data_IF_092542147930
#
_entry.id   IF_092542147930
#
_cell.length_a   1.000
_cell.length_b   1.000
_cell.length_c   1.000
_cell.angle_alpha   90.00
_cell.angle_beta   90.00
_cell.angle_gamma   90.00
#
_symmetry.space_group_name_H-M   'P 1'
#
loop_
_entity.id
_entity.type
_entity.pdbx_description
1 polymer ?
#
# COMPACT_ATOMS: atom_id res chain seq x y z
N UNK A 1 6.63 -14.91 -1.29
CA UNK A 1 6.69 -13.16 -1.46
C UNK A 1 8.54 -13.19 -1.04
N UNK A 2 9.11 -12.04 -2.82
CA UNK A 2 10.39 -12.19 -2.75
C UNK A 2 11.05 -11.28 -1.50
N UNK A 3 12.47 -11.20 -1.57
CA UNK A 3 12.99 -10.08 -0.85
C UNK A 3 13.41 -9.02 -1.85
N UNK A 4 12.45 -7.59 -1.42
CA UNK A 4 12.79 -6.76 -2.18
C UNK A 4 12.26 -4.77 -1.52
N UNK A 5 13.20 -4.62 -1.56
CA UNK A 5 13.28 -3.19 -0.89
C UNK A 5 11.77 -2.34 -1.42
N UNK A 6 11.24 -1.82 0.36
CA UNK A 6 10.24 -0.94 -0.47
C UNK A 6 10.06 -0.07 1.03
N UNK A 7 9.57 0.82 0.54
CA UNK A 7 9.61 2.14 1.47
C UNK A 7 7.88 2.19 1.97
N UNK A 8 7.25 2.35 3.13
CA UNK A 8 6.01 1.87 3.57
C UNK A 8 5.82 3.65 3.63
N UNK A 9 5.13 4.87 2.78
CA UNK A 9 4.65 5.81 3.21
C UNK A 9 3.57 5.98 4.08
N UNK A 10 4.07 6.53 5.30
CA UNK A 10 3.06 6.71 6.12
C UNK A 10 2.32 8.03 6.51
N UNK A 11 1.82 7.92 7.34
CA UNK A 11 0.71 9.19 7.42
C UNK A 11 0.53 10.04 6.05
N UNK A 12 0.17 9.49 4.86
CA UNK A 12 -0.42 10.06 4.00
C UNK A 12 -0.97 10.79 3.54
N UNK A 13 -2.33 10.16 4.18
CA UNK A 13 -3.46 10.88 4.27
C UNK A 13 -3.73 12.08 4.92
N UNK A 14 -2.28 12.73 5.69
CA UNK A 14 -2.43 14.25 5.90
C UNK A 14 -1.80 14.68 4.86
N UNK A 15 -1.89 14.59 3.66
CA UNK A 15 -1.14 14.92 2.63
C UNK A 15 -2.49 15.58 1.38
N UNK A 16 -2.74 16.55 0.62
CA UNK A 16 -3.39 16.52 -0.13
C UNK A 16 -2.51 15.68 -1.77
N UNK A 17 -3.56 15.44 -2.32
CA UNK A 17 -2.91 14.70 -2.84
C UNK A 17 -1.92 14.57 -4.33
N UNK A 18 -1.91 16.20 -4.39
CA UNK A 18 -1.18 16.50 -5.57
C UNK A 18 0.27 16.53 -5.04
N UNK A 19 0.49 17.09 -3.33
CA UNK A 19 1.35 16.86 -2.59
C UNK A 19 2.10 15.42 -2.08
N UNK A 20 1.16 14.25 -2.49
CA UNK A 20 1.35 12.60 -2.04
C UNK A 20 1.73 12.55 -3.13
N UNK A 21 1.71 12.74 -4.42
CA UNK A 21 2.09 12.60 -5.60
C UNK A 21 3.77 12.77 -6.20
N UNK A 22 3.37 13.87 -5.48
CA UNK A 22 5.36 14.95 -5.93
C UNK A 22 6.16 14.34 -4.77
N UNK A 23 5.54 13.46 -3.99
CA UNK A 23 6.24 12.70 -2.82
C UNK A 23 6.88 11.86 -3.42
N UNK A 24 5.63 11.24 -3.77
CA UNK A 24 5.53 10.00 -4.66
C UNK A 24 6.93 9.35 -5.26
N UNK A 25 7.17 10.57 -6.74
CA UNK A 25 7.70 10.77 -7.58
C UNK A 25 9.13 11.01 -7.10
N UNK A 26 9.15 11.97 -6.02
CA UNK A 26 10.58 12.00 -5.51
C UNK A 26 11.16 10.88 -4.79
N UNK A 27 10.78 10.21 -4.29
CA UNK A 27 10.93 9.23 -3.98
C UNK A 27 11.91 8.05 -4.93
N UNK A 28 10.86 7.97 -5.65
CA UNK A 28 11.44 6.82 -7.22
C UNK A 28 12.26 8.06 -7.56
N UNK A 29 12.31 8.88 -8.00
CA UNK A 29 13.65 9.68 -8.82
C UNK A 29 14.72 9.23 -7.64
N UNK A 30 14.83 9.63 -6.12
CA UNK A 30 16.17 9.04 -5.35
C UNK A 30 16.38 7.52 -5.48
N UNK A 31 15.49 6.61 -5.55
CA UNK A 31 15.11 5.32 -5.12
C UNK A 31 14.67 4.50 -6.68
N UNK A 32 15.39 4.26 -7.48
CA UNK A 32 14.37 4.10 -9.23
C UNK A 32 13.90 2.12 -8.81
N UNK A 33 14.89 1.63 -8.21
CA UNK A 33 14.26 0.36 -7.61
C UNK A 33 13.54 -0.09 -6.46
N UNK A 34 13.21 0.83 -5.79
CA UNK A 34 12.63 0.63 -4.65
C UNK A 34 11.44 0.60 -4.42
N UNK A 35 9.95 -0.32 -3.74
CA UNK A 35 8.52 -0.45 -4.29
C UNK A 35 8.26 1.06 -3.32
N UNK A 36 7.47 1.16 -3.82
CA UNK A 36 6.51 2.43 -3.07
C UNK A 36 5.43 2.04 -2.33
N UNK A 37 4.91 1.80 -1.17
CA UNK A 37 3.80 1.47 -0.38
C UNK A 37 2.67 2.37 -0.31
N UNK A 38 1.58 2.18 -0.03
CA UNK A 38 0.69 3.10 0.64
C UNK A 38 -0.35 2.50 1.72
N UNK A 39 -0.51 2.71 2.40
CA UNK A 39 -1.72 2.54 3.29
C UNK A 39 -2.47 2.69 3.32
N UNK A 40 -4.32 1.96 3.12
CA UNK A 40 -5.46 2.91 2.66
C UNK A 40 -6.26 2.14 4.22
N UNK A 41 -7.28 2.49 4.42
CA UNK A 41 -8.53 2.38 5.31
C UNK A 41 -9.67 2.16 4.71
N UNK A 42 -9.55 3.01 3.44
CA UNK A 42 -11.44 3.25 3.19
C UNK A 42 -10.69 2.62 1.50
N UNK A 43 -12.20 2.15 1.30
CA UNK A 43 -12.22 2.03 -0.73
C UNK A 43 -11.76 3.68 -1.55
N UNK A 44 -12.36 4.41 -0.80
CA UNK A 44 -12.24 5.78 -1.67
C UNK A 44 -10.73 6.19 -1.48
N UNK A 45 -9.72 5.91 -0.60
CA UNK A 45 -8.63 5.99 -0.64
C UNK A 45 -8.17 5.33 -1.65
N UNK A 46 -8.37 3.90 -1.77
CA UNK A 46 -7.65 3.23 -2.77
C UNK A 46 -8.20 3.54 -3.87
N UNK A 47 -9.54 3.86 -4.25
CA UNK A 47 -9.23 5.19 -5.70
C UNK A 47 -8.75 5.93 -5.92
N UNK A 48 -8.21 7.02 -4.70
CA UNK A 48 -7.27 7.84 -5.05
C UNK A 48 -6.04 7.61 -4.98
N UNK A 49 -5.53 6.68 -4.45
CA UNK A 49 -4.18 5.98 -4.43
C UNK A 49 -3.60 5.49 -5.40
N UNK A 50 -4.89 4.89 -6.41
CA UNK A 50 -4.78 3.86 -7.59
C UNK A 50 -4.49 4.65 -8.85
N UNK A 51 -4.94 5.96 -8.39
CA UNK A 51 -4.87 6.95 -9.77
C UNK A 51 -3.67 7.63 -9.84
N UNK A 52 -2.63 7.68 -8.87
CA UNK A 52 -1.54 8.03 -8.52
C UNK A 52 -0.07 7.66 -9.50
N UNK A 53 0.76 8.26 -9.85
CA UNK A 53 1.87 7.65 -10.70
C UNK A 53 2.68 6.56 -9.35
N UNK A 54 3.76 5.85 -9.66
CA UNK A 54 4.52 5.54 -8.54
C UNK A 54 4.38 4.42 -7.81
N UNK A 55 2.88 4.12 -7.34
CA UNK A 55 2.56 3.38 -6.41
C UNK A 55 2.69 2.08 -6.68
N UNK A 56 3.49 1.35 -6.15
CA UNK A 56 3.63 -0.31 -6.50
C UNK A 56 2.46 -1.40 -5.56
N UNK A 57 2.57 -0.66 -4.28
CA UNK A 57 1.00 -1.65 -3.66
C UNK A 57 0.52 -0.83 -2.61
N UNK A 58 -0.80 -1.10 -3.01
CA UNK A 58 -1.67 -0.60 -1.51
C UNK A 58 -1.63 -1.70 -0.35
N UNK A 59 -1.75 -1.02 0.60
CA UNK A 59 -1.70 -2.25 1.96
C UNK A 59 -3.49 -1.67 2.54
N UNK A 60 -3.83 -3.29 2.37
CA UNK A 60 -5.75 -2.72 2.75
C UNK A 60 -5.52 -2.75 4.07
N UNK A 61 -5.30 -1.59 5.10
CA UNK A 61 -5.55 -2.04 6.50
C UNK A 61 -7.03 -2.00 7.04
N UNK A 62 -7.31 -3.45 7.56
CA UNK A 62 -8.51 -3.54 8.33
C UNK A 62 -9.96 -3.44 7.66
N UNK A 63 -9.71 -4.14 6.26
CA UNK A 63 -11.11 -3.87 5.76
C UNK A 63 -11.80 -5.24 5.66
N UNK A 64 -12.75 -5.37 5.35
CA UNK A 64 -13.75 -6.75 5.49
C UNK A 64 -13.45 -7.21 3.60
N UNK A 65 -13.52 -8.40 3.72
CA UNK A 65 -13.21 -9.41 1.96
C UNK A 65 -14.24 -8.40 1.50
N UNK A 66 -15.55 -8.16 1.58
CA UNK A 66 -16.28 -7.12 0.33
C UNK A 66 -15.76 -5.87 -0.15
N UNK A 67 -14.69 -5.39 1.10
CA UNK A 67 -13.93 -4.02 0.79
C UNK A 67 -13.00 -4.30 -0.35
N UNK A 68 -12.18 -5.51 0.32
CA UNK A 68 -11.39 -5.88 -0.08
C UNK A 68 -11.74 -6.25 -2.23
N UNK A 69 -12.60 -6.88 -2.20
CA UNK A 69 -12.85 -7.07 -3.39
C UNK A 69 -13.39 -5.69 -4.14
N UNK A 70 -13.48 -5.15 -3.21
CA UNK A 70 -13.80 -3.30 -4.33
C UNK A 70 -12.77 -3.09 -4.67
N UNK A 71 -11.57 -2.98 -4.08
CA UNK A 71 -10.11 -2.37 -3.73
C UNK A 71 -9.67 -3.64 -5.85
N UNK A 72 -9.83 -4.50 -5.13
CA UNK A 72 -9.01 -5.67 -6.33
C UNK A 72 -9.67 -5.01 -7.69
N UNK A 73 -11.01 -4.90 -7.69
CA UNK A 73 -11.28 -4.68 -8.70
C UNK A 73 -11.02 -3.18 -9.77
N UNK A 74 -10.41 -2.28 -8.58
CA UNK A 74 -9.63 -1.33 -9.57
C UNK A 74 -8.25 -1.46 -10.02
N UNK A 75 -7.91 -2.63 -9.94
CA UNK A 75 -6.25 -2.85 -10.24
C UNK A 75 -5.87 -2.50 -11.77
N UNK A 76 -4.71 -1.51 -11.48
CA UNK A 76 -4.07 -1.39 -12.99
C UNK A 76 -2.75 -2.16 -13.00
N UNK A 77 -2.26 -2.08 -13.87
CA UNK A 77 -0.88 -2.95 -14.29
C UNK A 77 0.29 -2.50 -13.55
N UNK A 78 0.75 -3.80 -12.91
CA UNK A 78 1.70 -2.84 -11.93
C UNK A 78 1.30 -2.43 -10.64
N UNK A 79 0.02 -2.28 -10.23
CA UNK A 79 -0.73 -2.18 -8.92
C UNK A 79 -0.68 -3.81 -7.86
N UNK A 80 -0.34 -3.88 -6.83
CA UNK A 80 -0.48 -4.88 -5.83
C UNK A 80 -1.51 -4.68 -4.86
N UNK A 81 -1.79 -5.40 -4.09
CA UNK A 81 -2.68 -5.36 -3.12
C UNK A 81 -2.17 -5.87 -1.80
N UNK A 82 -2.16 -5.37 -0.51
CA UNK A 82 -1.60 -6.60 1.04
C UNK A 82 -2.62 -6.26 1.72
N UNK A 83 -2.86 -7.26 2.07
CA UNK A 83 -4.39 -7.35 3.08
C UNK A 83 -3.76 -7.26 4.16
N UNK A 84 -4.06 -6.29 5.64
CA UNK A 84 -3.57 -6.26 6.52
C UNK A 84 -4.82 -6.06 7.63
N UNK A 85 -4.48 -6.43 9.42
CA UNK A 85 -5.12 -5.81 9.82
C UNK A 85 -6.62 -7.21 10.10
N UNK A 86 -6.23 -7.73 11.36
CA UNK A 86 -7.68 -8.77 11.39
C UNK A 86 -7.82 -9.91 10.81
N UNK A 87 -6.63 -10.05 10.13
CA UNK A 87 -6.43 -11.46 9.32
C UNK A 87 -6.08 -12.49 10.66
N UNK A 88 -6.63 -13.44 10.48
CA UNK A 88 -6.72 -14.89 10.94
C UNK A 88 -6.66 -15.80 10.12
N UNK A 89 -6.31 -17.00 10.70
CA UNK A 89 -6.76 -18.51 10.48
C UNK A 89 -8.04 -18.94 10.24
N UNK A 90 -9.02 -18.10 10.31
CA UNK A 90 -10.43 -18.34 10.30
C UNK A 90 -10.83 -17.42 8.96
N UNK A 91 -10.31 -16.50 8.33
CA UNK A 91 -10.52 -15.14 7.72
C UNK A 91 -9.86 -15.51 6.31
N UNK A 92 -8.43 -15.84 6.50
CA UNK A 92 -7.36 -15.99 5.47
C UNK A 92 -7.86 -16.74 4.36
N UNK A 93 -8.59 -17.68 3.65
CA UNK A 93 -9.35 -18.30 2.97
C UNK A 93 -10.20 -17.18 2.32
N UNK A 94 -11.10 -16.35 2.86
CA UNK A 94 -11.43 -15.37 2.39
C UNK A 94 -11.29 -14.51 2.03
N UNK A 95 -9.90 -13.73 2.71
CA UNK A 95 -9.47 -12.98 2.05
C UNK A 95 -8.13 -13.54 1.00
N UNK A 96 -7.81 -14.34 0.83
CA UNK A 96 -7.66 -14.98 -0.73
C UNK A 96 -8.12 -14.83 -1.58
N UNK A 97 -9.71 -15.16 -1.66
CA UNK A 97 -10.30 -15.15 -2.26
C UNK A 97 -10.29 -13.67 -3.02
N UNK A 98 -10.62 -12.66 -2.30
CA UNK A 98 -10.96 -12.05 -3.07
C UNK A 98 -9.67 -11.35 -4.01
N UNK A 99 -9.13 -11.94 -4.16
CA UNK A 99 -8.14 -11.43 -4.85
C UNK A 99 -6.68 -10.57 -4.25
N UNK A 100 -6.29 -10.59 -3.78
CA UNK A 100 -5.56 -9.55 -3.25
C UNK A 100 -3.94 -10.67 -3.67
N UNK A 101 -2.68 -9.91 -3.54
CA UNK A 101 -1.75 -10.66 -3.80
C UNK A 101 -1.09 -10.79 -2.43
N UNK A 102 -0.91 -10.07 -1.59
CA UNK A 102 -0.20 -10.41 -0.65
C UNK A 102 -1.24 -10.35 0.50
N UNK A 103 -0.92 -11.56 1.59
CA UNK A 103 -1.68 -11.33 2.90
C UNK A 103 -0.28 -11.13 4.25
N UNK A 104 -0.71 -10.22 4.90
CA UNK A 104 0.13 -10.51 6.15
C UNK A 104 -0.78 -10.71 7.26
N UNK A 105 -0.07 -12.04 7.97
CA UNK A 105 -0.66 -12.49 9.12
C UNK A 105 -0.23 -12.37 10.44
N UNK A 106 -0.85 -11.82 11.50
CA UNK A 106 0.15 -11.60 12.58
C UNK A 106 1.67 -11.08 12.57
N UNK A 107 2.60 -11.51 13.01
CA UNK A 107 3.90 -10.74 13.20
C UNK A 107 4.06 -10.63 12.45
N UNK A 108 4.00 -11.59 11.18
CA UNK A 108 4.86 -11.92 9.87
C UNK A 108 4.59 -10.67 8.92
N UNK A 109 5.50 -9.67 8.70
CA UNK A 109 5.75 -8.65 7.70
C UNK A 109 6.61 -8.90 6.52
N UNK A 110 6.73 -8.31 5.33
CA UNK A 110 7.53 -8.35 4.54
C UNK A 110 8.60 -7.21 4.96
N UNK A 111 9.82 -6.80 4.23
CA UNK A 111 10.76 -5.70 4.56
C UNK A 111 10.39 -4.49 4.19
N UNK A 112 9.12 -3.86 4.12
CA UNK A 112 8.36 -2.70 3.69
C UNK A 112 9.61 -1.71 5.10
N UNK A 113 9.56 -0.70 4.76
CA UNK A 113 10.44 0.35 5.70
C UNK A 113 9.32 1.69 5.77
N UNK A 114 9.28 2.05 7.01
CA UNK A 114 8.41 2.91 7.16
C UNK A 114 9.01 4.44 7.34
N UNK A 115 8.06 5.10 6.92
CA UNK A 115 9.28 6.36 5.68
C UNK A 115 8.21 7.72 6.70
N UNK A 116 8.31 8.42 7.31
CA UNK A 116 8.02 9.48 7.89
C UNK A 116 8.28 10.48 6.87
N UNK A 117 6.63 10.96 6.82
CA UNK A 117 6.78 11.80 5.66
C UNK A 117 7.06 13.25 5.64
N UNK A 118 7.52 13.77 7.13
CA UNK A 118 8.17 14.91 7.89
C UNK A 118 9.49 14.48 7.30
N UNK A 119 9.78 13.94 7.73
CA UNK A 119 11.22 13.38 7.20
C UNK A 119 11.66 13.40 5.76
N UNK A 120 10.80 13.17 4.76
CA UNK A 120 10.91 13.03 3.94
C UNK A 120 11.15 14.21 2.72
N UNK A 121 10.49 14.99 3.76
CA UNK A 121 9.89 16.53 2.74
C UNK A 121 11.11 17.12 3.44
N UNK A 122 12.04 16.91 4.61
CA UNK A 122 12.90 18.57 4.84
C UNK A 122 14.65 17.68 4.29
N UNK A 123 14.16 15.89 4.04
CA UNK A 123 15.83 15.77 3.77
C UNK A 123 15.79 15.44 2.14
N UNK A 124 16.72 16.32 1.98
CA UNK A 124 16.69 16.63 0.31
C UNK A 124 18.62 16.13 0.11
#
# INVERSE_FOLDING_TARGET
MGLYDAVMVKDNHLLALPKLQETILLIRKKHPAILVELEADSVEQVREFAALEGVDVILLDNMSPEQMEACVAMRCPGLKFEASGGVSLDTVRKIAETGVDYISVGQLTHSARAVDLSLELTDD
#
